data_IF_326275082575
#
_entry.id   IF_326275082575
#
_cell.length_a   1.000
_cell.length_b   1.000
_cell.length_c   1.000
_cell.angle_alpha   90.00
_cell.angle_beta   90.00
_cell.angle_gamma   90.00
#
_symmetry.space_group_name_H-M   'P 1'
#
loop_
_entity.id
_entity.type
_entity.pdbx_description
1 polymer ?
#
# COMPACT_ATOMS: atom_id res chain seq x y z
N UNK A 1 15.25 3.38 -4.16
CA UNK A 1 15.27 2.66 -3.16
C UNK A 1 15.22 1.22 -3.26
N UNK A 2 15.75 0.09 -2.67
CA UNK A 2 15.00 -1.33 -2.94
C UNK A 2 14.35 -1.35 -1.39
N UNK A 3 13.59 -2.56 -2.11
CA UNK A 3 12.56 -3.79 -1.17
C UNK A 3 12.88 -4.60 -1.25
N UNK A 4 13.48 -5.64 -0.39
CA UNK A 4 13.83 -7.05 -0.52
C UNK A 4 12.61 -7.91 0.45
N UNK A 5 12.28 -8.60 -0.02
CA UNK A 5 11.34 -9.70 0.82
C UNK A 5 12.28 -10.41 1.47
N UNK A 6 11.79 -11.03 1.91
CA UNK A 6 12.43 -11.69 3.40
C UNK A 6 11.92 -13.29 3.75
N UNK A 7 11.65 -13.57 4.76
CA UNK A 7 11.12 -15.25 4.99
C UNK A 7 8.72 -14.86 4.86
N UNK A 8 9.06 -13.22 4.64
CA UNK A 8 7.64 -12.52 4.27
C UNK A 8 7.99 -11.27 3.57
N UNK A 9 6.78 -10.97 3.32
CA UNK A 9 6.58 -9.16 2.40
C UNK A 9 6.88 -8.24 3.22
N UNK A 10 8.18 -7.53 2.93
CA UNK A 10 8.72 -6.78 3.34
C UNK A 10 7.98 -5.66 4.40
N UNK A 11 8.27 -5.60 5.73
CA UNK A 11 7.25 -4.17 6.43
C UNK A 11 7.65 -2.96 5.84
N UNK A 12 8.93 -2.48 5.29
CA UNK A 12 9.36 -1.85 4.52
C UNK A 12 9.01 -1.10 3.75
N UNK A 13 8.27 -1.90 2.53
CA UNK A 13 7.97 -1.32 1.33
C UNK A 13 6.76 -0.23 1.48
N UNK A 14 5.68 -0.11 2.26
CA UNK A 14 5.02 0.97 2.54
C UNK A 14 5.69 2.26 2.79
N UNK A 15 6.95 1.98 3.53
CA UNK A 15 7.16 3.48 3.79
C UNK A 15 8.14 3.83 2.43
N UNK A 16 8.50 2.75 2.16
CA UNK A 16 9.89 3.12 1.16
C UNK A 16 8.76 3.89 -0.10
N UNK A 17 7.26 3.67 -0.45
CA UNK A 17 6.02 4.16 -0.98
C UNK A 17 5.85 5.58 -0.85
N UNK A 18 5.71 5.95 0.45
CA UNK A 18 6.17 7.11 1.35
C UNK A 18 6.69 7.86 0.97
N UNK A 19 7.96 7.59 0.35
CA UNK A 19 9.08 8.69 0.24
C UNK A 19 9.32 9.08 -1.30
N UNK A 20 10.44 9.91 -1.60
CA UNK A 20 10.66 10.83 -3.00
C UNK A 20 11.42 9.90 -3.75
N UNK A 21 11.53 8.89 -3.69
CA UNK A 21 12.68 7.78 -4.95
C UNK A 21 11.86 6.84 -4.83
N UNK A 22 12.21 6.50 -6.52
CA UNK A 22 11.58 5.14 -7.04
C UNK A 22 12.24 4.05 -6.17
N UNK A 23 10.77 3.19 -5.93
CA UNK A 23 11.32 1.74 -5.37
C UNK A 23 11.21 0.56 -6.69
N UNK A 24 12.51 -0.17 -6.08
CA UNK A 24 12.85 -1.40 -6.74
C UNK A 24 12.19 -2.53 -5.75
N UNK A 25 11.47 -3.35 -6.32
CA UNK A 25 10.89 -4.43 -5.34
C UNK A 25 11.87 -5.84 -5.74
N UNK A 26 12.25 -6.79 -5.18
CA UNK A 26 12.47 -8.05 -5.53
C UNK A 26 11.25 -9.06 -5.40
N UNK A 27 11.71 -9.40 -6.60
CA UNK A 27 11.26 -10.67 -7.19
C UNK A 27 10.83 -11.79 -6.13
N UNK A 28 9.24 -11.99 -5.82
CA UNK A 28 8.86 -13.02 -4.46
C UNK A 28 7.35 -13.32 -4.44
N UNK A 29 6.97 -14.06 -4.30
CA UNK A 29 5.56 -14.47 -4.00
C UNK A 29 5.06 -13.80 -2.73
N UNK A 30 5.60 -13.14 -2.23
CA UNK A 30 5.05 -12.59 -1.14
C UNK A 30 4.05 -11.29 -1.14
N UNK A 31 2.96 -11.34 -0.94
CA UNK A 31 2.33 -10.08 -0.67
C UNK A 31 1.67 -9.85 0.24
N UNK A 32 1.57 -8.45 0.86
CA UNK A 32 0.44 -8.09 2.42
C UNK A 32 -0.41 -7.83 1.34
N UNK A 33 -1.92 -7.78 2.19
CA UNK A 33 -3.26 -6.80 1.79
C UNK A 33 -3.02 -5.87 0.69
N UNK A 34 -2.31 -4.63 1.42
CA UNK A 34 -2.01 -3.19 0.90
C UNK A 34 -1.25 -3.23 -0.59
N UNK A 35 -1.04 -4.50 -1.11
CA UNK A 35 -0.20 -4.83 -2.64
C UNK A 35 -1.02 -4.65 -3.31
N UNK A 36 -2.82 -5.10 -3.40
CA UNK A 36 -3.59 -5.71 -4.67
C UNK A 36 -4.06 -4.17 -5.85
N UNK A 37 -3.65 -2.92 -5.29
CA UNK A 37 -3.78 -2.27 -5.99
C UNK A 37 -2.52 -1.33 -6.57
N UNK A 38 -0.87 -2.37 -6.18
CA UNK A 38 -0.30 -1.83 -6.92
C UNK A 38 0.18 -2.09 -8.22
N UNK A 39 0.68 -1.25 -9.04
CA UNK A 39 1.13 -1.89 -10.24
C UNK A 39 2.30 -1.34 -10.48
N UNK A 40 3.30 -2.70 -11.05
CA UNK A 40 4.43 -2.42 -12.17
C UNK A 40 4.63 -1.66 -12.80
N UNK A 41 5.90 -0.62 -12.99
CA UNK A 41 5.70 0.43 -13.68
C UNK A 41 4.89 1.54 -13.64
N UNK A 42 4.21 1.39 -12.47
CA UNK A 42 3.61 2.79 -12.40
C UNK A 42 3.94 3.29 -10.98
N UNK A 43 4.07 1.93 -9.95
CA UNK A 43 3.69 2.39 -8.61
C UNK A 43 5.50 1.69 -7.81
N UNK A 44 5.95 0.69 -8.70
CA UNK A 44 7.31 0.35 -8.19
C UNK A 44 7.93 -0.75 -9.32
N UNK A 45 9.06 -1.06 -9.26
CA UNK A 45 10.18 -1.54 -10.44
C UNK A 45 10.02 -2.76 -9.63
N UNK A 46 10.08 -4.10 -10.59
CA UNK A 46 10.53 -5.42 -9.98
C UNK A 46 11.78 -5.09 -10.72
N UNK A 47 13.16 -6.16 -9.87
CA UNK A 47 14.21 -6.01 -10.24
C UNK A 47 14.44 -8.06 -9.69
N UNK A 48 15.64 -8.36 -10.33
CA UNK A 48 16.32 -9.45 -10.01
C UNK A 48 17.92 -8.91 -9.85
N UNK A 49 19.33 -10.13 -9.40
CA UNK A 49 20.08 -9.54 -9.43
C UNK A 49 21.34 -9.32 -10.34
N UNK A 50 20.91 -10.03 -11.66
CA UNK A 50 21.62 -9.81 -12.95
C UNK A 50 21.00 -7.92 -13.67
N UNK A 51 19.74 -7.87 -13.10
CA UNK A 51 19.09 -6.24 -13.59
C UNK A 51 19.23 -5.12 -13.30
N UNK A 52 19.96 -5.39 -11.81
CA UNK A 52 19.43 -4.37 -10.65
C UNK A 52 20.54 -2.77 -10.99
N UNK A 53 21.74 -3.46 -11.49
CA UNK A 53 22.57 -2.25 -11.77
C UNK A 53 22.07 -1.27 -13.04
N UNK A 54 21.47 -2.03 -13.99
CA UNK A 54 21.08 -1.30 -15.20
C UNK A 54 19.69 -0.51 -14.68
N UNK A 55 18.86 -0.94 -13.83
CA UNK A 55 17.93 -0.49 -13.59
C UNK A 55 18.26 0.81 -12.55
N UNK A 56 19.01 0.78 -11.75
CA UNK A 56 19.69 2.27 -10.88
C UNK A 56 20.47 2.71 -11.96
N UNK A 57 20.86 2.46 -13.24
CA UNK A 57 21.39 3.27 -13.93
C UNK A 57 20.31 4.04 -14.69
N UNK A 58 19.51 3.27 -15.24
CA UNK A 58 18.41 3.83 -15.64
C UNK A 58 17.02 4.90 -14.99
N UNK A 59 17.48 4.68 -13.62
CA UNK A 59 16.96 5.61 -12.58
C UNK A 59 17.04 6.60 -12.19
N UNK A 60 18.54 6.71 -12.33
CA UNK A 60 19.26 8.13 -12.27
C UNK A 60 19.04 8.98 -13.54
N UNK A 61 18.93 8.66 -14.87
CA UNK A 61 18.46 9.46 -15.76
C UNK A 61 17.81 9.97 -16.72
N UNK A 62 16.28 8.35 -15.67
CA UNK A 62 14.98 9.20 -16.62
C UNK A 62 14.03 9.77 -15.55
N UNK A 63 13.22 10.56 -16.14
CA UNK A 63 11.77 11.64 -15.31
C UNK A 63 10.81 10.80 -15.14
N UNK A 64 11.12 10.40 -13.43
CA UNK A 64 10.31 9.60 -12.36
C UNK A 64 8.59 10.38 -12.04
N UNK A 65 8.69 11.69 -12.62
CA UNK A 65 7.48 12.58 -11.82
C UNK A 65 6.21 12.04 -11.52
N UNK A 66 5.75 11.10 -13.15
CA UNK A 66 4.78 10.52 -13.05
C UNK A 66 4.38 9.50 -11.90
N UNK A 67 5.34 8.39 -11.77
CA UNK A 67 5.59 7.18 -10.77
C UNK A 67 5.95 8.08 -9.55
N UNK A 68 5.98 8.87 -8.82
CA UNK A 68 6.34 9.61 -7.47
C UNK A 68 5.02 9.99 -7.52
N UNK A 69 4.33 10.50 -8.15
CA UNK A 69 3.19 11.36 -8.32
C UNK A 69 1.70 9.94 -8.10
N UNK A 70 1.89 9.31 -8.58
CA UNK A 70 1.53 7.93 -8.49
C UNK A 70 1.16 6.99 -7.44
N UNK A 71 2.79 7.16 -6.54
CA UNK A 71 3.22 6.32 -5.23
C UNK A 71 2.62 7.26 -4.11
N UNK A 72 2.52 8.51 -4.30
CA UNK A 72 2.43 9.21 -2.92
C UNK A 72 0.62 8.95 -3.00
N UNK A 73 -0.07 9.63 -4.34
CA UNK A 73 -1.60 9.23 -4.00
C UNK A 73 -2.20 7.58 -3.94
N UNK A 74 -1.19 6.79 -3.88
CA UNK A 74 -1.34 5.74 -3.81
C UNK A 74 -0.80 5.38 -1.64
N UNK A 75 -0.16 5.88 -1.33
CA UNK A 75 -0.09 6.31 0.09
C UNK A 75 -1.24 6.88 0.98
N UNK A 76 -1.48 7.87 0.23
CA UNK A 76 -2.14 8.71 0.78
C UNK A 76 -4.00 7.95 0.77
N UNK A 77 -4.23 7.45 -0.47
CA UNK A 77 -5.92 6.90 -0.62
C UNK A 77 -5.81 5.21 0.23
N UNK A 78 -4.33 4.79 0.12
CA UNK A 78 -4.85 3.14 1.03
C UNK A 78 -3.59 2.98 1.67
N UNK A 79 -3.30 3.72 2.46
CA UNK A 79 -1.83 3.39 3.39
C UNK A 79 -1.75 4.40 4.49
N UNK A 80 -2.84 4.89 4.96
CA UNK A 80 -3.06 5.84 5.85
C UNK A 80 -3.13 4.77 7.36
N UNK A 81 -3.47 4.93 8.23
CA UNK A 81 -3.71 4.27 9.14
C UNK A 81 -5.17 4.09 9.67
N UNK A 82 -5.75 4.68 9.29
CA UNK A 82 -7.74 4.47 8.68
C UNK A 82 -7.57 3.76 7.82
N UNK A 83 -7.35 3.69 6.65
CA UNK A 83 -7.11 2.39 5.95
C UNK A 83 -6.89 1.06 6.22
N UNK A 84 -6.04 1.12 7.03
CA UNK A 84 -5.52 -0.15 7.99
C UNK A 84 -6.86 -0.58 8.73
N UNK A 85 -7.09 0.52 9.57
CA UNK A 85 -8.16 0.16 10.73
C UNK A 85 -9.09 -0.66 9.84
N UNK A 86 -9.79 0.49 8.97
CA UNK A 86 -10.95 -0.01 8.57
C UNK A 86 -10.69 -1.26 7.41
N UNK A 87 -10.00 -1.93 7.17
CA UNK A 87 -9.31 -3.17 6.38
C UNK A 87 -9.88 -4.49 7.77
N UNK A 88 -9.41 -3.65 8.89
CA UNK A 88 -9.43 -4.91 9.98
C UNK A 88 -10.58 -4.82 10.55
N UNK A 89 -11.25 -3.32 10.30
CA UNK A 89 -12.83 -3.74 10.75
C UNK A 89 -13.49 -4.09 10.08
N UNK A 90 -13.45 -3.90 8.69
CA UNK A 90 -14.68 -4.94 7.93
C UNK A 90 -14.32 -6.24 8.04
N UNK A 91 -13.22 -6.76 7.60
CA UNK A 91 -12.56 -7.75 7.94
C UNK A 91 -12.92 -8.54 8.96
N UNK A 92 -13.29 -8.06 10.21
CA UNK A 92 -13.71 -8.59 11.54
C UNK A 92 -15.11 -8.23 11.39
N UNK A 93 -16.06 -7.69 10.81
CA UNK A 93 -17.58 -7.47 10.43
C UNK A 93 -17.48 -8.92 9.88
N UNK A 94 -17.22 -8.83 8.55
CA UNK A 94 -17.54 -10.17 7.82
C UNK A 94 -16.88 -11.44 7.81
N UNK A 95 -16.11 -11.92 8.84
CA UNK A 95 -16.12 -12.38 9.82
C UNK A 95 -17.34 -13.06 11.21
N UNK A 96 -17.75 -11.97 11.16
CA UNK A 96 -18.54 -11.68 12.85
C UNK A 96 -20.09 -11.69 12.09
N UNK A 97 -20.02 -11.79 11.31
CA UNK A 97 -21.57 -11.90 10.31
C UNK A 97 -21.97 -13.73 11.11
N UNK A 98 -21.03 -14.52 12.25
CA UNK A 98 -21.48 -15.50 12.91
C UNK A 98 -20.90 -15.17 14.38
N UNK A 99 -21.19 -14.02 14.55
CA UNK A 99 -21.09 -13.64 16.67
C UNK A 99 -21.66 -12.36 17.03
N UNK A 100 -22.52 -11.66 17.08
CA UNK A 100 -23.20 -10.75 17.77
C UNK A 100 -22.37 -9.93 18.73
N UNK A 101 -21.29 -10.61 19.69
CA UNK A 101 -20.49 -9.70 20.72
C UNK A 101 -19.41 -8.89 20.19
N UNK A 102 -18.82 -9.43 18.74
CA UNK A 102 -17.90 -8.44 18.38
C UNK A 102 -18.41 -7.05 17.90
N UNK A 103 -19.98 -7.24 17.33
CA UNK A 103 -20.36 -6.36 16.35
C UNK A 103 -20.50 -5.08 17.66
N UNK A 104 -20.76 -5.34 18.71
CA UNK A 104 -21.30 -4.00 19.83
C UNK A 104 -20.14 -3.31 20.30
N UNK A 105 -18.93 -3.93 19.94
CA UNK A 105 -17.98 -3.05 20.31
C UNK A 105 -16.80 -2.53 19.11
N UNK A 106 -17.05 -2.89 18.12
CA UNK A 106 -16.23 -2.25 16.91
C UNK A 106 -17.26 -0.87 15.90
N UNK A 107 -18.67 -0.60 16.54
CA UNK A 107 -19.45 0.25 15.71
C UNK A 107 -18.83 1.76 16.02
N UNK A 108 -17.75 2.10 17.32
CA UNK A 108 -17.31 3.53 17.41
C UNK A 108 -15.97 3.69 15.70
N UNK A 109 -15.87 2.43 15.11
CA UNK A 109 -14.42 1.76 14.28
C UNK A 109 -15.35 2.21 12.91
N UNK A 110 -16.71 1.81 12.41
CA UNK A 110 -17.49 1.81 11.61
C UNK A 110 -18.16 2.96 11.57
N UNK A 111 -18.13 3.97 11.65
CA UNK A 111 -18.39 5.70 12.19
C UNK A 111 -16.64 6.24 11.48
N UNK A 112 -16.06 5.90 11.87
CA UNK A 112 -14.80 6.42 11.60
C UNK A 112 -14.28 6.25 9.78
N UNK A 113 -14.74 4.54 9.35
CA UNK A 113 -14.57 4.28 8.30
C UNK A 113 -15.72 4.99 7.14
N UNK A 114 -16.73 4.88 7.38
CA UNK A 114 -17.78 5.65 6.44
C UNK A 114 -17.44 7.14 6.64
N UNK A 115 -17.16 7.76 7.46
CA UNK A 115 -16.87 8.97 7.38
C UNK A 115 -15.55 9.36 6.07
N UNK A 116 -14.38 8.49 6.29
CA UNK A 116 -13.25 8.77 5.63
C UNK A 116 -13.93 8.14 4.17
N UNK A 117 -14.37 7.34 3.69
CA UNK A 117 -15.21 6.76 2.44
C UNK A 117 -15.88 8.43 1.92
N UNK A 118 -16.79 9.12 2.52
CA UNK A 118 -17.21 10.30 2.45
C UNK A 118 -16.51 11.34 2.77
N UNK A 119 -15.44 11.45 3.24
CA UNK A 119 -14.41 12.77 2.66
C UNK A 119 -13.47 12.59 1.34
N UNK A 120 -13.09 11.49 1.06
CA UNK A 120 -12.29 11.02 0.03
C UNK A 120 -12.96 11.51 -1.21
N UNK A 121 -14.71 11.40 -1.12
CA UNK A 121 -15.28 11.43 -2.12
C UNK A 121 -16.02 13.15 -2.47
N UNK A 122 -15.55 13.66 -1.63
CA UNK A 122 -15.78 15.15 -1.67
C UNK A 122 -14.81 16.45 -2.44
N UNK A 123 -15.07 16.59 -3.59
CA UNK A 123 -14.31 17.87 -4.46
C UNK A 123 -14.48 19.06 -3.33
N UNK A 124 -12.79 19.06 -3.24
CA UNK A 124 -12.62 20.50 -2.83
C UNK A 124 -12.83 22.10 -4.16
#
# INVERSE_FOLDING_TARGET
MESIDGTVAAYRFPFLLAGDSVVFKSFSDYYAVSYMDLKEGLHYFHFNNSTLIEQIKWARTEDHNKTLNAMNQFVLQHLQPLDIYCYYADFVQTLNAMNQFVLQHLQPLDIYCYYADFVQVLPL
#
